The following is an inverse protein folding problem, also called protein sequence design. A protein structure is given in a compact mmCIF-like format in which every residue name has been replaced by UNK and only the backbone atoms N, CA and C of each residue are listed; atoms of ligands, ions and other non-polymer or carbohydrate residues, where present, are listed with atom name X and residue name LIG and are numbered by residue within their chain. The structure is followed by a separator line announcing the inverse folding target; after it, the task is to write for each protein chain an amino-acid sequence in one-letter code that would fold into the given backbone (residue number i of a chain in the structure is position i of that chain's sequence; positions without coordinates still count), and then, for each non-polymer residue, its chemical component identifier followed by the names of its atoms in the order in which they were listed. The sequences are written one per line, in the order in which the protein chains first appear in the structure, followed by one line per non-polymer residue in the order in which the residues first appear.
data_IF_788973287802
#
_entry.id   IF_788973287802
#
_cell.length_a   1.000
_cell.length_b   1.000
_cell.length_c   1.000
_cell.angle_alpha   90.00
_cell.angle_beta   90.00
_cell.angle_gamma   90.00
#
_symmetry.space_group_name_H-M   'P 1'
#
loop_
_entity.id
_entity.type
_entity.pdbx_description
1 polymer ?
#
# COMPACT_ATOMS: atom_id res chain seq x y z
N UNK A 1 -22.32 -2.70 -33.29
CA UNK A 1 -21.29 -3.66 -33.47
C UNK A 1 -20.02 -2.34 -32.56
N UNK A 2 -19.59 -1.40 -32.51
CA UNK A 2 -18.81 -0.47 -32.42
C UNK A 2 -19.05 -0.19 -30.98
N UNK A 3 -19.86 0.09 -30.39
CA UNK A 3 -20.38 -0.04 -28.80
C UNK A 3 -19.86 -1.10 -28.23
N UNK A 4 -20.32 -2.50 -28.50
CA UNK A 4 -19.88 -3.83 -27.77
C UNK A 4 -17.86 -3.84 -28.25
N UNK A 5 -17.65 -3.39 -29.38
CA UNK A 5 -15.84 -3.49 -29.13
C UNK A 5 -15.74 -2.31 -27.81
N UNK A 6 -15.71 -1.61 -27.66
CA UNK A 6 -15.64 -0.70 -26.69
C UNK A 6 -15.66 -1.58 -25.23
N UNK A 7 -17.16 -1.91 -25.37
CA UNK A 7 -17.40 -2.30 -23.93
C UNK A 7 -16.88 -3.62 -23.52
N UNK A 8 -15.90 -4.40 -24.52
CA UNK A 8 -15.22 -5.68 -24.45
C UNK A 8 -13.36 -4.74 -24.36
N UNK A 9 -13.13 -3.77 -24.84
CA UNK A 9 -12.09 -3.40 -24.52
C UNK A 9 -12.32 -3.03 -23.28
N UNK A 10 -12.54 -2.00 -22.53
CA UNK A 10 -13.23 -1.21 -21.02
C UNK A 10 -12.99 -2.57 -20.22
N UNK A 11 -14.06 -3.70 -20.15
CA UNK A 11 -14.13 -5.24 -19.14
C UNK A 11 -12.36 -5.37 -19.27
N UNK A 12 -11.48 -5.89 -19.90
CA UNK A 12 -10.35 -5.96 -20.37
C UNK A 12 -9.63 -5.09 -19.74
N UNK A 13 -9.61 -3.98 -19.65
CA UNK A 13 -8.53 -2.83 -19.14
C UNK A 13 -8.78 -3.22 -17.20
N UNK A 14 -10.31 -2.90 -17.09
CA UNK A 14 -10.47 -2.92 -15.71
C UNK A 14 -10.14 -4.54 -15.25
N UNK A 15 -10.56 -5.54 -15.71
CA UNK A 15 -9.34 -6.51 -15.25
C UNK A 15 -7.80 -6.62 -15.00
N UNK A 16 -7.15 -5.97 -16.29
CA UNK A 16 -5.99 -5.88 -16.18
C UNK A 16 -5.88 -5.04 -14.93
N UNK A 17 -6.14 -4.07 -14.06
CA UNK A 17 -6.32 -2.96 -13.46
C UNK A 17 -6.18 -3.54 -12.19
N UNK A 18 -7.33 -4.53 -12.44
CA UNK A 18 -7.39 -5.59 -10.91
C UNK A 18 -6.56 -6.53 -10.46
N UNK A 19 -6.15 -7.23 -11.98
CA UNK A 19 -4.82 -8.21 -11.59
C UNK A 19 -3.26 -7.53 -10.99
N UNK A 20 -3.58 -6.00 -11.96
CA UNK A 20 -2.26 -5.48 -11.75
C UNK A 20 -2.58 -4.80 -9.73
N UNK A 21 -3.59 -4.69 -9.37
CA UNK A 21 -3.93 -4.33 -7.84
C UNK A 21 -2.94 -5.66 -7.08
N UNK A 22 -3.70 -7.12 -7.45
CA UNK A 22 -3.53 -8.19 -6.71
C UNK A 22 -1.59 -8.57 -7.21
N UNK A 23 -0.76 -7.85 -8.48
CA UNK A 23 0.57 -8.04 -7.95
C UNK A 23 1.23 -6.93 -7.43
N UNK A 24 0.42 -5.88 -7.23
CA UNK A 24 1.01 -4.86 -5.92
C UNK A 24 1.22 -5.40 -4.72
N UNK A 25 -0.27 -5.99 -3.96
CA UNK A 25 -0.19 -6.80 -3.01
C UNK A 25 0.99 -7.54 -2.72
N UNK A 26 1.29 -8.46 -3.76
CA UNK A 26 2.52 -9.40 -3.73
C UNK A 26 3.84 -8.75 -3.37
N UNK A 27 4.18 -7.97 -4.19
CA UNK A 27 5.00 -6.70 -4.27
C UNK A 27 5.20 -5.79 -2.58
N UNK A 28 4.25 -5.07 -2.13
CA UNK A 28 4.26 -5.29 -1.13
C UNK A 28 4.84 -5.79 0.35
N UNK A 29 3.98 -7.44 0.19
CA UNK A 29 4.44 -8.29 1.13
C UNK A 29 6.18 -8.61 1.01
N UNK A 30 6.66 -8.81 -0.12
CA UNK A 30 8.40 -8.49 -0.48
C UNK A 30 8.69 -7.07 0.37
N UNK A 31 8.55 -6.10 -0.34
CA UNK A 31 8.90 -4.95 0.66
C UNK A 31 8.64 -5.09 1.79
N UNK A 32 7.86 -5.47 2.36
CA UNK A 32 7.43 -5.65 4.06
C UNK A 32 8.82 -6.38 4.60
N UNK A 33 9.24 -7.33 3.67
CA UNK A 33 9.79 -8.60 4.50
C UNK A 33 11.46 -7.58 3.99
N UNK A 34 11.62 -7.28 3.04
CA UNK A 34 12.96 -6.60 2.89
C UNK A 34 13.19 -5.38 3.44
N UNK A 35 11.94 -4.70 3.91
CA UNK A 35 12.47 -3.63 4.78
C UNK A 35 12.39 -3.60 6.53
N UNK A 36 11.87 -4.89 6.89
CA UNK A 36 11.85 -5.62 7.95
C UNK A 36 13.30 -6.09 8.44
N UNK A 37 14.49 -6.83 7.44
CA UNK A 37 14.90 -7.43 7.34
C UNK A 37 16.13 -6.29 7.35
N UNK A 38 16.07 -5.49 6.56
CA UNK A 38 17.48 -3.87 6.44
C UNK A 38 17.09 -3.10 7.90
N UNK A 39 16.22 -3.14 8.50
CA UNK A 39 16.09 -2.26 9.27
C UNK A 39 15.76 -1.06 9.00
N UNK A 40 15.08 -0.81 7.88
CA UNK A 40 14.62 0.49 6.84
C UNK A 40 12.83 0.60 6.62
N UNK A 41 12.47 1.51 7.06
CA UNK A 41 11.00 2.09 6.81
C UNK A 41 10.91 2.85 5.86
N UNK A 42 10.17 2.49 4.60
CA UNK A 42 9.63 3.38 3.04
C UNK A 42 7.96 2.96 3.25
N UNK A 43 8.09 3.76 1.95
CA UNK A 43 6.56 3.91 1.89
C UNK A 43 5.89 2.56 0.84
N UNK A 44 4.70 1.61 0.57
CA UNK A 44 4.21 1.37 -0.02
C UNK A 44 3.23 1.60 -1.32
N UNK A 45 3.62 0.66 -2.48
CA UNK A 45 2.91 1.12 -3.46
C UNK A 45 1.38 1.05 -2.96
N UNK A 46 0.49 1.77 -4.09
CA UNK A 46 -0.82 1.87 -4.39
C UNK A 46 -1.48 2.41 -4.83
N UNK A 47 -0.50 1.90 -6.40
CA UNK A 47 -1.17 3.27 -7.31
C UNK A 47 -1.81 2.23 -7.96
N UNK A 48 -2.18 1.09 -8.12
CA UNK A 48 -2.99 0.10 -8.87
C UNK A 48 -4.59 0.44 -7.74
N UNK A 49 -4.38 0.45 -6.30
CA UNK A 49 -5.58 0.53 -5.71
C UNK A 49 -6.20 1.62 -5.87
N UNK A 50 -5.43 3.11 -6.31
CA UNK A 50 -5.81 4.14 -6.38
C UNK A 50 -6.46 4.51 -8.03
N UNK A 51 -6.16 3.54 -8.31
CA UNK A 51 -6.86 3.36 -9.92
C UNK A 51 -8.53 2.86 -10.30
N UNK A 52 -8.43 1.72 -9.12
CA UNK A 52 -9.72 1.00 -8.65
C UNK A 52 -10.84 1.51 -7.80
N UNK A 53 -10.10 2.17 -6.75
CA UNK A 53 -11.19 2.10 -5.72
C UNK A 53 -12.19 2.55 -5.82
N UNK A 54 -12.40 3.26 -6.89
CA UNK A 54 -13.76 4.18 -7.19
C UNK A 54 -14.43 3.76 -8.56
N UNK A 55 -13.76 2.70 -9.27
CA UNK A 55 -14.26 2.16 -10.09
C UNK A 55 -15.50 1.04 -9.74
N UNK A 56 -16.97 1.11 -9.99
CA UNK A 56 -18.36 0.44 -9.42
C UNK A 56 -18.19 -0.85 -10.05
N UNK A 57 -17.32 -0.82 -10.92
CA UNK A 57 -17.51 -2.46 -11.72
C UNK A 57 -16.11 -3.06 -10.83
N UNK A 58 -15.51 -3.05 -10.29
CA UNK A 58 -14.87 -4.07 -9.79
C UNK A 58 -14.97 -3.59 -8.34
N UNK A 59 -15.32 -5.09 -8.07
CA UNK A 59 -15.62 -5.64 -6.54
C UNK A 59 -14.83 -6.10 -6.20
N UNK A 60 -14.09 -6.03 -4.80
CA UNK A 60 -13.00 -6.15 -4.40
C UNK A 60 -14.00 -6.60 -2.59
N UNK A 61 -13.18 -8.27 -2.49
CA UNK A 61 -13.55 -8.56 -1.50
C UNK A 61 -12.73 -7.00 -0.03
N UNK A 62 -13.90 -7.14 0.79
CA UNK A 62 -13.23 -6.47 2.21
C UNK A 62 -11.90 -6.16 2.74
N UNK A 63 -11.69 -7.51 2.65
CA UNK A 63 -10.33 -7.86 2.99
C UNK A 63 -8.96 -7.11 2.45
N UNK A 64 -9.27 -6.89 0.97
CA UNK A 64 -8.80 -5.62 0.02
C UNK A 64 -8.53 -4.62 0.26
N UNK A 65 -9.78 -4.18 0.58
CA UNK A 65 -10.16 -2.82 0.92
C UNK A 65 -9.16 -2.40 2.22
N UNK A 66 -9.42 -3.26 3.30
CA UNK A 66 -9.11 -3.33 4.66
C UNK A 66 -7.35 -3.35 4.10
N UNK A 67 -7.12 -3.72 3.75
CA UNK A 67 -5.56 -3.57 3.73
C UNK A 67 -5.14 -2.73 2.60
N UNK A 68 -5.92 -1.72 2.09
CA UNK A 68 -5.47 -0.55 0.92
C UNK A 68 -5.55 0.59 2.31
N UNK A 69 -6.17 0.76 2.93
CA UNK A 69 -7.03 1.56 3.55
C UNK A 69 -5.47 2.03 4.71
N UNK A 70 -5.46 0.34 5.50
CA UNK A 70 -4.02 0.34 6.13
C UNK A 70 -2.74 1.11 5.83
N UNK A 71 -2.57 0.30 4.25
CA UNK A 71 -1.57 0.80 3.92
C UNK A 71 -1.55 2.45 3.96
N UNK A 72 -2.25 3.01 3.79
CA UNK A 72 -2.61 4.52 3.02
C UNK A 72 -1.96 5.22 4.31
N UNK A 73 -2.65 4.96 5.56
CA UNK A 73 -2.76 5.21 6.53
C UNK A 73 -1.39 5.12 7.07
N UNK A 74 -0.54 4.07 6.87
CA UNK A 74 0.98 3.72 6.95
C UNK A 74 1.84 5.10 6.30
N UNK A 75 1.15 5.29 4.54
CA UNK A 75 2.32 6.01 3.83
C UNK A 75 1.75 7.37 4.74
N UNK A 76 0.77 7.86 5.15
CA UNK A 76 0.52 8.97 5.49
C UNK A 76 1.03 9.25 6.72
N UNK A 77 1.29 8.65 7.76
CA UNK A 77 2.43 8.42 8.82
C UNK A 77 3.87 8.84 8.54
N UNK A 78 4.21 7.67 7.79
CA UNK A 78 5.42 7.64 7.00
C UNK A 78 5.72 10.02 6.49
N UNK A 79 4.65 10.17 5.63
CA UNK A 79 5.24 11.21 4.98
C UNK A 79 4.85 12.51 6.37
N UNK A 80 4.05 12.25 7.11
CA UNK A 80 4.43 13.00 8.41
C UNK A 80 5.76 13.39 9.20
N UNK A 81 6.35 11.71 9.28
CA UNK A 81 7.94 11.42 9.41
C UNK A 81 8.55 12.27 9.03
N UNK A 82 8.91 11.72 7.42
CA UNK A 82 9.74 12.00 6.63
C UNK A 82 9.56 13.74 6.50
N UNK A 83 8.59 14.57 6.68
CA UNK A 83 8.33 15.97 6.62
C UNK A 83 9.12 16.34 7.65
N UNK A 84 8.63 16.20 8.81
CA UNK A 84 9.04 16.53 10.26
C UNK A 84 10.86 16.04 10.06
N UNK A 85 10.92 15.37 10.12
CA UNK A 85 12.89 14.65 9.62
C UNK A 85 13.69 15.39 8.60
N UNK A 86 12.81 15.79 7.79
CA UNK A 86 13.44 17.24 6.82
C UNK A 86 13.33 18.02 7.87
N UNK A 87 12.64 18.20 8.07
CA UNK A 87 12.41 20.37 9.17
C UNK A 87 13.07 19.93 9.88
N UNK A 88 13.32 18.79 10.82
CA UNK A 88 14.15 18.97 12.12
C UNK A 88 15.95 19.09 11.88
N UNK A 89 15.82 18.94 10.52
CA UNK A 89 17.84 18.34 10.05
C UNK A 89 17.87 19.87 9.46
N UNK A 90 16.89 20.43 8.82
CA UNK A 90 17.54 21.52 8.20
C UNK A 90 18.05 23.06 8.71
N UNK A 91 18.01 22.99 10.00
CA UNK A 91 18.31 24.42 11.11
C UNK A 91 18.62 23.75 12.61
N UNK A 92 19.78 24.48 12.99
CA UNK A 92 20.15 24.08 14.55
C UNK A 92 19.27 24.50 15.17
N UNK A 93 18.77 25.26 15.03
CA UNK A 93 17.34 25.88 16.06
C UNK A 93 15.99 25.05 15.92
N UNK A 94 16.04 24.15 14.92
CA UNK A 94 14.74 23.60 15.02
C UNK A 94 15.40 22.30 16.01
N UNK A 95 16.66 21.77 16.05
CA UNK A 95 17.43 21.03 17.32
C UNK A 95 17.16 21.04 18.33
N UNK A 96 16.01 20.83 19.06
CA UNK A 96 15.49 21.50 20.67
C UNK A 96 15.37 20.24 21.16
N UNK A 97 15.43 19.43 22.50
CA UNK A 97 14.89 19.04 22.87
C UNK A 97 13.34 17.81 22.66
N UNK A 98 12.83 19.24 22.38
CA UNK A 98 11.44 19.12 22.24
C UNK A 98 11.24 18.64 20.96
N UNK A 99 11.68 19.20 20.07
CA UNK A 99 11.73 18.48 18.96
C UNK A 99 11.93 17.27 18.39
N UNK A 100 13.09 16.92 18.98
CA UNK A 100 13.95 15.35 19.26
C UNK A 100 12.71 14.57 19.61
N UNK A 101 11.87 15.13 20.73
CA UNK A 101 10.97 14.05 21.37
C UNK A 101 9.79 13.75 20.32
N UNK A 102 9.31 14.98 19.70
CA UNK A 102 8.27 14.98 19.01
C UNK A 102 8.62 13.68 17.60
N UNK A 103 10.17 14.06 17.01
CA UNK A 103 10.74 13.16 16.06
C UNK A 103 10.93 11.68 16.12
N UNK A 104 10.95 11.10 17.52
CA UNK A 104 11.21 10.37 18.38
C UNK A 104 9.69 9.18 18.36
N UNK A 105 8.55 10.44 19.06
CA UNK A 105 7.64 10.26 18.63
C UNK A 105 6.74 9.67 17.34
N UNK A 106 7.28 10.26 16.38
CA UNK A 106 6.86 10.27 15.11
C UNK A 106 7.73 8.81 14.44
N UNK A 107 8.84 8.51 14.64
CA UNK A 107 9.16 7.46 14.21
C UNK A 107 8.84 6.21 14.79
N UNK A 108 8.40 6.27 16.51
CA UNK A 108 7.56 5.12 16.95
C UNK A 108 6.56 4.53 16.54
N UNK A 109 5.41 5.76 16.05
CA UNK A 109 4.51 5.31 15.34
C UNK A 109 4.70 4.98 14.07
N UNK A 110 5.55 5.01 13.57
CA UNK A 110 5.79 4.51 12.08
C UNK A 110 6.36 2.88 12.46
N UNK A 111 7.20 2.84 13.20
CA UNK A 111 7.40 1.57 13.76
C UNK A 111 6.43 0.50 14.22
N UNK A 112 5.66 1.02 15.50
CA UNK A 112 4.67 0.65 15.95
C UNK A 112 3.55 -0.43 14.47
N UNK A 113 3.15 0.56 13.67
CA UNK A 113 2.46 0.91 12.60
C UNK A 113 2.96 -0.47 11.64
N UNK A 114 4.08 -0.46 11.13
CA UNK A 114 5.10 -1.44 10.57
C UNK A 114 4.92 -2.62 10.76
N UNK A 115 5.28 -2.63 12.42
CA UNK A 115 5.06 -4.02 12.55
C UNK A 115 3.70 -4.74 12.94
N UNK A 116 2.43 -4.20 13.13
CA UNK A 116 1.04 -4.25 13.37
C UNK A 116 0.59 -4.86 12.00
N UNK A 117 0.79 -4.58 11.16
CA UNK A 117 0.55 -4.56 9.49
C UNK A 117 0.89 -6.20 8.77
N UNK A 118 2.09 -6.79 9.43
CA UNK A 118 2.73 -7.87 9.13
C UNK A 118 1.57 -8.88 8.64
N UNK A 119 1.17 -9.64 9.68
CA UNK A 119 -0.08 -10.85 9.52
C UNK A 119 -1.22 -10.12 8.70
N UNK A 120 -1.73 -9.22 8.40
CA UNK A 120 -2.53 -8.41 7.69
C UNK A 120 -2.10 -9.20 6.15
N UNK A 121 -0.95 -7.99 5.87
CA UNK A 121 -0.16 -8.13 4.16
C UNK A 121 0.53 -9.80 4.13
N UNK A 122 0.54 -10.77 5.35
CA UNK A 122 0.75 -11.99 4.78
C UNK A 122 -0.65 -12.74 4.29
N UNK A 123 -1.95 -12.13 5.00
CA UNK A 123 -2.98 -13.05 4.66
C UNK A 123 -3.50 -12.32 3.74
N UNK A 124 -3.44 -11.29 3.58
CA UNK A 124 -3.57 -10.53 1.86
C UNK A 124 -2.69 -11.40 0.64
N UNK A 125 -1.74 -11.22 0.72
CA UNK A 125 -1.03 -11.92 -0.38
C UNK A 125 -1.46 -13.34 -0.30
N UNK A 126 -1.21 -13.89 0.26
CA UNK A 126 -2.30 -15.93 0.19
C UNK A 126 -4.02 -15.44 -0.67
N UNK A 127 -4.59 -14.50 -0.27
CA UNK A 127 -5.87 -14.08 -1.06
C UNK A 127 -5.26 -13.61 -2.56
N UNK A 128 -4.79 -13.16 -2.69
CA UNK A 128 -4.52 -12.41 -3.83
C UNK A 128 -3.38 -13.74 -4.57
N UNK A 129 -2.70 -14.36 -4.15
CA UNK A 129 -2.23 -15.42 -4.93
C UNK A 129 -3.58 -16.46 -5.65
N UNK A 130 -4.81 -16.45 -4.28
CA UNK A 130 -5.57 -17.28 -4.75
C UNK A 130 -6.43 -17.08 -6.17
N UNK A 131 -6.61 -15.70 -5.98
CA UNK A 131 -7.30 -14.82 -7.21
C UNK A 131 -6.90 -14.83 -7.93
N UNK A 132 -5.28 -14.71 -8.15
CA UNK A 132 -4.84 -14.83 -9.36
C UNK A 132 -4.66 -15.92 -9.94
N UNK A 133 -4.94 -17.09 -9.18
CA UNK A 133 -4.92 -18.37 -9.84
C UNK A 133 -6.41 -18.98 -10.64
N UNK A 134 -7.01 -18.36 -10.00
CA UNK A 134 -8.11 -18.44 -10.36
C UNK A 134 -8.75 -17.58 -12.01
N UNK A 135 -8.01 -16.60 -11.69
CA UNK A 135 -7.89 -15.69 -13.25
C UNK A 135 -7.07 -16.34 -14.16
N UNK A 136 -6.18 -17.30 -14.05
CA UNK A 136 -5.67 -17.79 -14.94
C UNK A 136 -6.51 -19.49 -15.51
N UNK A 137 -7.20 -20.29 -14.72
CA UNK A 137 -7.72 -21.54 -15.11
C UNK A 137 -9.13 -20.86 -16.02
N UNK A 138 -9.41 -19.62 -15.80
CA UNK A 138 -10.68 -19.34 -16.42
C UNK A 138 -10.05 -18.09 -17.99
N UNK A 139 -8.97 -18.63 -18.82
CA UNK A 139 -8.45 -18.76 -19.70
C UNK A 139 -8.73 -19.34 -20.60
#
# INVERSE_FOLDING_TARGET
MLSFLKELKRKRELRNLQVSFYFEVEKNWESWHVMYQRNVMDKFSLDAWLRIKDQPSIQLKPDFVEYAVVLKNYNDLMDSFKAFEKWYAADLKNKTTENAKVLHEKKNAVSEKFKEMKDMVKGIKIEAENELKNFKVNR
#
